data_IF_978999904106
#
_entry.id   IF_978999904106
#
_cell.length_a   1.000
_cell.length_b   1.000
_cell.length_c   1.000
_cell.angle_alpha   90.00
_cell.angle_beta   90.00
_cell.angle_gamma   90.00
#
_symmetry.space_group_name_H-M   'P 1'
#
loop_
_entity.id
_entity.type
_entity.pdbx_description
1 polymer ?
#
# COMPACT_ATOMS: atom_id res chain seq x y z
N UNK A 1 -22.50 5.20 9.64
CA UNK A 1 -22.19 5.50 8.99
C UNK A 1 -20.20 5.78 9.73
N UNK A 2 -20.57 6.34 11.39
CA UNK A 2 -19.63 6.21 11.69
C UNK A 2 -18.42 5.67 12.09
N UNK A 3 -18.52 4.07 11.90
CA UNK A 3 -17.54 3.06 11.93
C UNK A 3 -16.86 3.17 10.60
N UNK A 4 -17.59 3.48 9.32
CA UNK A 4 -17.21 4.02 7.79
C UNK A 4 -16.03 4.77 8.06
N UNK A 5 -16.77 5.83 8.43
CA UNK A 5 -15.44 7.08 8.37
C UNK A 5 -14.15 6.41 9.24
N UNK A 6 -14.43 5.98 10.08
CA UNK A 6 -13.54 5.31 10.86
C UNK A 6 -12.37 4.13 9.96
N UNK A 7 -13.03 3.38 9.45
CA UNK A 7 -12.15 2.88 8.87
C UNK A 7 -11.72 3.22 7.78
N UNK A 8 -12.06 4.28 7.14
CA UNK A 8 -11.83 5.60 5.74
C UNK A 8 -10.61 6.10 6.47
N UNK A 9 -10.76 6.62 7.62
CA UNK A 9 -9.10 7.52 8.30
C UNK A 9 -7.93 6.32 8.48
N UNK A 10 -8.42 5.25 8.75
CA UNK A 10 -7.60 4.09 9.13
C UNK A 10 -6.59 3.56 7.75
N UNK A 11 -7.59 3.65 6.72
CA UNK A 11 -7.25 3.52 5.31
C UNK A 11 -6.40 4.35 4.86
N UNK A 12 -6.89 6.10 4.91
CA UNK A 12 -5.87 7.10 4.21
C UNK A 12 -4.97 7.44 4.78
N UNK A 13 -4.70 6.92 6.31
CA UNK A 13 -2.63 6.71 7.15
C UNK A 13 -1.78 6.12 6.32
N UNK A 14 -2.14 5.33 5.58
CA UNK A 14 -1.41 4.40 4.83
C UNK A 14 -0.70 4.99 3.48
N UNK A 15 0.16 4.33 2.68
CA UNK A 15 0.65 4.48 1.18
C UNK A 15 -0.74 5.02 0.20
N UNK A 16 -0.56 6.03 -0.23
CA UNK A 16 -1.75 5.79 -1.70
C UNK A 16 -1.10 4.37 -2.52
N UNK A 17 -0.11 4.44 -2.80
CA UNK A 17 0.83 3.34 -3.56
C UNK A 17 0.43 2.00 -3.11
N UNK A 18 0.54 1.91 -1.76
CA UNK A 18 0.60 0.82 -1.36
C UNK A 18 -1.07 -0.19 -1.00
N UNK A 19 -2.11 1.10 -0.68
CA UNK A 19 -2.76 1.03 -0.56
C UNK A 19 -3.51 0.73 -1.84
N UNK A 20 -3.70 0.91 -3.08
CA UNK A 20 -3.97 0.83 -4.10
C UNK A 20 -3.59 -0.51 -4.91
N UNK A 21 -1.99 -0.76 -4.73
CA UNK A 21 -1.27 -1.75 -5.51
C UNK A 21 -2.13 -3.22 -4.66
N UNK A 22 -2.13 -2.93 -3.25
CA UNK A 22 -3.15 -4.13 -2.45
C UNK A 22 -4.36 -4.44 -2.97
N UNK A 23 -4.95 -3.34 -3.49
CA UNK A 23 -6.49 -3.53 -4.32
C UNK A 23 -6.38 -4.40 -5.37
N UNK A 24 -5.30 -3.81 -6.26
CA UNK A 24 -5.16 -4.40 -7.65
C UNK A 24 -4.59 -6.12 -7.40
N UNK A 25 -3.97 -6.03 -6.39
CA UNK A 25 -3.21 -7.68 -5.96
C UNK A 25 -4.44 -8.35 -5.82
N UNK A 26 -5.42 -7.88 -4.56
CA UNK A 26 -6.49 -8.63 -4.65
C UNK A 26 -7.24 -8.81 -5.25
N UNK A 27 -8.14 -7.76 -6.23
CA UNK A 27 -8.43 -8.48 -7.49
C UNK A 27 -8.36 -8.89 -8.72
N UNK A 28 -6.92 -9.06 -8.98
CA UNK A 28 -6.51 -9.68 -9.62
C UNK A 28 -6.48 -11.29 -8.99
N UNK A 29 -5.95 -11.35 -8.21
CA UNK A 29 -5.89 -12.57 -7.66
C UNK A 29 -7.10 -13.68 -7.69
N UNK A 30 -8.16 -12.92 -7.63
CA UNK A 30 -9.43 -13.24 -7.72
C UNK A 30 -10.17 -14.19 -8.62
N UNK A 31 -9.41 -13.63 -9.80
CA UNK A 31 -10.14 -14.22 -10.93
C UNK A 31 -8.80 -15.18 -11.65
N UNK A 32 -7.65 -15.47 -10.69
CA UNK A 32 -6.20 -16.22 -11.52
C UNK A 32 -6.28 -17.05 -10.59
N UNK A 33 -5.06 -17.64 -11.09
CA UNK A 33 -4.40 -18.84 -10.71
C UNK A 33 -3.52 -18.26 -9.30
N UNK A 34 -3.21 -19.00 -8.43
CA UNK A 34 -1.95 -18.75 -7.30
C UNK A 34 -0.79 -18.43 -7.53
N UNK A 35 -0.01 -19.27 -9.29
CA UNK A 35 0.57 -18.75 -9.69
C UNK A 35 0.53 -17.57 -10.05
N UNK A 36 -0.53 -16.94 -11.50
CA UNK A 36 -0.60 -16.19 -11.72
C UNK A 36 -0.27 -15.06 -10.64
N UNK A 37 -1.21 -14.84 -9.66
CA UNK A 37 -1.47 -13.56 -8.84
C UNK A 37 0.12 -13.65 -8.01
N UNK A 38 0.81 -14.88 -7.62
CA UNK A 38 2.14 -14.58 -7.35
C UNK A 38 3.24 -13.75 -8.53
N UNK A 39 3.37 -14.01 -9.67
CA UNK A 39 3.66 -13.93 -10.72
C UNK A 39 3.18 -12.02 -11.13
N UNK A 40 2.44 -11.74 -10.76
CA UNK A 40 1.17 -10.49 -10.63
C UNK A 40 2.34 -9.78 -9.71
N UNK A 41 2.00 -9.68 -8.44
CA UNK A 41 2.80 -9.52 -7.06
C UNK A 41 4.27 -9.41 -7.38
N UNK A 42 4.83 -10.12 -8.68
CA UNK A 42 6.39 -9.76 -8.58
C UNK A 42 6.95 -8.89 -9.41
N UNK A 43 6.11 -8.62 -10.50
CA UNK A 43 5.85 -7.54 -11.35
C UNK A 43 5.58 -6.28 -10.98
N UNK A 44 4.70 -6.11 -9.92
CA UNK A 44 4.03 -4.83 -9.05
C UNK A 44 5.17 -4.16 -8.30
N UNK A 45 5.75 -5.06 -7.74
CA UNK A 45 6.77 -5.01 -6.91
C UNK A 45 8.39 -4.43 -7.61
N UNK A 46 8.15 -5.17 -8.48
CA UNK A 46 9.66 -4.85 -9.29
C UNK A 46 9.46 -3.08 -9.76
N UNK A 47 8.10 -3.04 -10.05
CA UNK A 47 7.85 -1.42 -10.80
C UNK A 47 7.66 -0.23 -9.04
N UNK A 48 6.79 -0.50 -8.12
CA UNK A 48 6.76 0.31 -7.28
C UNK A 48 7.32 0.41 -5.81
N UNK A 49 8.66 -0.75 -5.94
CA UNK A 49 9.23 -0.83 -4.70
C UNK A 49 9.90 0.77 -4.60
N UNK A 50 9.64 1.43 -5.95
CA UNK A 50 10.56 2.58 -6.25
C UNK A 50 10.22 3.53 -5.77
N UNK A 51 8.69 3.81 -5.52
CA UNK A 51 7.85 4.46 -4.79
C UNK A 51 8.68 5.65 -3.80
N UNK A 52 8.56 7.17 -3.75
CA UNK A 52 9.35 7.37 -2.59
C UNK A 52 8.35 7.20 -1.12
N UNK A 53 7.07 6.44 -1.17
CA UNK A 53 6.19 6.19 -0.35
C UNK A 53 7.34 5.63 1.07
N UNK A 54 8.15 4.27 -0.22
CA UNK A 54 8.73 3.00 0.27
C UNK A 54 9.81 4.07 1.63
N UNK A 55 10.83 4.97 0.71
CA UNK A 55 11.61 5.84 1.94
C UNK A 55 11.15 6.29 2.38
N UNK A 56 10.23 6.67 2.72
CA UNK A 56 9.14 7.71 3.74
C UNK A 56 8.87 6.51 4.40
N UNK A 57 8.56 5.97 4.83
CA UNK A 57 7.73 5.04 5.78
C UNK A 57 8.68 4.18 6.48
N UNK A 58 10.14 3.48 5.57
CA UNK A 58 11.18 3.14 6.16
C UNK A 58 12.01 4.11 7.09
N UNK A 59 11.88 4.98 6.73
CA UNK A 59 12.40 6.40 7.42
C UNK A 59 11.80 6.40 8.83
N UNK A 60 10.31 6.79 8.53
CA UNK A 60 9.67 6.55 9.83
C UNK A 60 9.58 5.11 10.76
N UNK A 61 9.73 4.30 10.28
CA UNK A 61 9.90 2.81 11.11
C UNK A 61 11.32 2.85 11.51
N UNK A 62 12.72 3.35 11.08
CA UNK A 62 13.81 3.35 11.96
C UNK A 62 14.04 4.57 12.84
N UNK A 63 13.39 5.74 12.62
CA UNK A 63 13.38 6.87 13.47
C UNK A 63 12.46 6.52 14.11
N UNK A 64 11.42 5.45 14.51
CA UNK A 64 10.64 5.55 15.66
C UNK A 64 9.83 6.67 15.51
N UNK A 65 9.74 7.63 14.40
CA UNK A 65 8.96 8.64 14.39
C UNK A 65 7.09 8.58 15.29
N UNK A 66 7.24 9.51 16.05
CA UNK A 66 6.05 8.95 16.70
C UNK A 66 4.47 9.53 15.72
N UNK A 67 5.11 10.68 15.10
CA UNK A 67 3.79 11.10 13.91
C UNK A 67 3.87 10.02 12.51
N UNK A 68 2.62 9.92 11.84
CA UNK A 68 2.79 9.14 10.55
C UNK A 68 3.51 9.77 9.58
N UNK A 69 4.14 8.94 8.93
CA UNK A 69 4.58 9.46 7.17
C UNK A 69 3.42 10.08 6.67
N UNK A 70 4.39 11.18 6.42
CA UNK A 70 3.25 12.15 5.34
C UNK A 70 3.69 11.56 3.85
N UNK A 71 2.17 10.79 2.96
CA UNK A 71 2.84 10.46 1.73
C UNK A 71 2.31 11.41 0.90
N UNK A 72 3.01 11.30 -0.24
CA UNK A 72 2.47 12.35 -1.42
C UNK A 72 1.05 12.17 -2.28
N UNK A 73 -0.24 13.08 -2.09
CA UNK A 73 -1.37 12.63 -3.03
C UNK A 73 -0.77 12.85 -4.09
N UNK A 74 -0.94 11.41 -5.38
CA UNK A 74 -0.95 11.48 -6.67
C UNK A 74 -2.19 12.36 -7.53
#
# INVERSE_FOLDING_TARGET
>A
VESALELAKVIAANSPVAVQGTKAGLNYSRDHTVQEGLEFMAVWNQAMIQSDDLIKAAMATATRATEPPVFDDF
#
